data_IF_975656590438
#
_entry.id   IF_975656590438
#
_cell.length_a   1.000
_cell.length_b   1.000
_cell.length_c   1.000
_cell.angle_alpha   90.00
_cell.angle_beta   90.00
_cell.angle_gamma   90.00
#
_symmetry.space_group_name_H-M   'P 1'
#
loop_
_entity.id
_entity.type
_entity.pdbx_description
1 polymer ?
#
# COMPACT_ATOMS: atom_id res chain seq x y z
N UNK A 1 5.25 7.13 -22.63
CA UNK A 1 4.84 7.91 -21.17
C UNK A 1 3.52 8.28 -21.58
N UNK A 2 2.70 7.46 -20.82
CA UNK A 2 1.14 7.71 -20.59
C UNK A 2 0.51 8.87 -19.91
N UNK A 3 0.15 9.90 -20.25
CA UNK A 3 -0.60 10.82 -19.22
C UNK A 3 -1.97 10.85 -19.33
N UNK A 4 -2.58 10.60 -17.99
CA UNK A 4 -3.91 10.48 -18.19
C UNK A 4 -4.64 11.01 -16.28
N UNK A 5 -5.81 11.15 -16.71
CA UNK A 5 -6.55 11.30 -14.96
C UNK A 5 -6.57 10.08 -14.87
N UNK A 6 -7.60 10.14 -12.89
CA UNK A 6 -7.81 9.17 -12.38
C UNK A 6 -8.60 7.96 -13.24
N UNK A 7 -8.72 8.41 -14.63
CA UNK A 7 -9.41 7.76 -15.57
C UNK A 7 -8.32 6.77 -16.47
N UNK A 8 -7.70 6.56 -15.32
CA UNK A 8 -7.37 4.54 -15.69
C UNK A 8 -8.68 3.80 -15.66
N UNK A 9 -9.80 4.11 -14.92
CA UNK A 9 -10.75 3.43 -14.43
C UNK A 9 -11.57 2.11 -15.76
N UNK A 10 -11.92 2.05 -16.45
CA UNK A 10 -11.60 1.50 -17.74
C UNK A 10 -10.81 0.94 -18.14
N UNK A 11 -9.63 -0.29 -17.95
CA UNK A 11 -9.23 -1.60 -19.18
C UNK A 11 -8.16 -1.42 -20.08
N UNK A 12 -7.18 0.00 -19.64
CA UNK A 12 -5.49 0.23 -20.20
C UNK A 12 -5.03 -0.36 -19.16
N UNK A 13 -4.30 -2.17 -19.80
CA UNK A 13 -3.53 -2.95 -19.26
C UNK A 13 -2.21 -2.75 -20.45
N UNK A 14 -1.44 -2.20 -19.87
CA UNK A 14 -0.23 -1.92 -20.46
C UNK A 14 1.02 -2.67 -19.82
N UNK A 15 0.95 -4.22 -20.38
CA UNK A 15 2.07 -5.11 -19.93
C UNK A 15 3.46 -4.85 -19.18
N UNK A 16 4.15 -3.51 -20.27
CA UNK A 16 4.93 -2.78 -20.36
C UNK A 16 5.61 -2.07 -19.35
N UNK A 17 4.28 -1.84 -18.43
CA UNK A 17 4.45 -0.47 -17.72
C UNK A 17 4.44 -0.86 -16.51
N UNK A 18 6.10 -0.53 -15.82
CA UNK A 18 6.36 -0.52 -14.42
C UNK A 18 6.75 0.65 -14.14
N UNK A 19 6.31 1.47 -14.19
CA UNK A 19 6.65 3.22 -13.09
C UNK A 19 4.97 3.30 -13.41
N UNK A 20 4.33 4.28 -12.28
CA UNK A 20 3.38 5.21 -12.31
C UNK A 20 3.50 6.40 -11.47
N UNK A 21 3.25 7.40 -12.06
CA UNK A 21 3.24 8.73 -10.79
C UNK A 21 1.95 9.46 -10.65
N UNK A 22 1.62 9.37 -9.61
CA UNK A 22 0.25 9.89 -9.22
C UNK A 22 0.31 11.49 -8.74
N UNK A 23 0.00 11.67 -9.25
CA UNK A 23 0.15 13.61 -9.18
C UNK A 23 -0.96 13.54 -7.99
N UNK A 24 -1.16 14.77 -6.75
CA UNK A 24 -1.74 14.75 -6.18
C UNK A 24 -2.87 13.88 -4.99
N UNK A 25 -1.70 12.90 -4.81
CA UNK A 25 -1.96 11.40 -4.43
C UNK A 25 -2.95 12.03 -2.83
N UNK A 26 -2.59 12.84 -2.20
CA UNK A 26 -3.05 13.11 -1.41
C UNK A 26 -4.93 13.40 -1.58
N UNK A 27 -5.42 13.41 -2.16
CA UNK A 27 -6.69 13.92 -3.15
C UNK A 27 -7.30 12.36 -3.14
N UNK A 28 -6.58 11.52 -3.44
CA UNK A 28 -7.38 10.39 -4.00
C UNK A 28 -7.76 9.12 -1.95
N UNK A 29 -8.46 7.93 -2.34
CA UNK A 29 -8.97 6.90 -1.15
C UNK A 29 -7.85 6.13 -1.25
N UNK A 30 -7.96 5.24 0.23
CA UNK A 30 -6.59 4.49 0.15
C UNK A 30 -7.01 3.27 -1.14
N UNK A 31 -8.26 2.84 -1.10
CA UNK A 31 -8.43 1.78 -2.40
C UNK A 31 -8.60 2.02 -3.60
N UNK A 32 -8.21 3.45 -3.86
CA UNK A 32 -7.85 3.96 -5.13
C UNK A 32 -6.69 4.21 -5.64
N UNK A 33 -5.54 4.46 -4.64
CA UNK A 33 -4.14 4.46 -4.27
C UNK A 33 -3.70 3.18 -4.62
N UNK A 34 -4.27 1.88 -4.07
CA UNK A 34 -3.90 0.65 -3.88
C UNK A 34 -4.32 -0.18 -5.11
N UNK A 35 -5.81 0.38 -5.69
CA UNK A 35 -5.78 0.12 -7.30
C UNK A 35 -4.86 0.43 -8.42
N UNK A 36 -4.60 1.65 -8.20
CA UNK A 36 -3.91 2.72 -8.86
C UNK A 36 -2.42 1.78 -9.05
N UNK A 37 -1.61 1.94 -7.86
CA UNK A 37 -0.67 0.64 -7.58
C UNK A 37 -0.70 -0.45 -8.49
N UNK A 38 -1.24 -1.44 -8.57
CA UNK A 38 -1.90 -2.74 -8.87
C UNK A 38 -1.95 -2.54 -10.20
N UNK A 39 -1.97 -1.77 -11.28
CA UNK A 39 -1.88 -1.17 -12.42
C UNK A 39 -0.41 -1.41 -12.93
N UNK A 40 0.54 -1.47 -12.51
CA UNK A 40 2.07 -1.41 -12.62
C UNK A 40 2.44 -2.91 -12.28
N UNK A 41 3.34 -3.64 -12.54
CA UNK A 41 4.11 -4.45 -12.14
C UNK A 41 3.73 -6.22 -12.18
N UNK A 42 2.94 -6.28 -13.80
CA UNK A 42 2.45 -7.26 -13.95
C UNK A 42 3.93 -8.10 -14.69
N UNK A 43 4.60 -8.35 -14.67
CA UNK A 43 6.51 -8.18 -14.89
C UNK A 43 7.55 -8.91 -14.01
N UNK A 44 8.43 -9.48 -14.27
CA UNK A 44 9.09 -10.27 -13.86
C UNK A 44 10.41 -9.02 -12.55
N UNK A 45 9.84 -8.06 -13.74
CA UNK A 45 10.58 -7.00 -12.86
C UNK A 45 10.08 -5.65 -11.96
N UNK A 46 10.71 -5.24 -11.29
CA UNK A 46 10.54 -4.42 -10.07
C UNK A 46 9.83 -3.41 -10.51
N UNK A 47 8.46 -2.56 -10.31
CA UNK A 47 7.98 -2.07 -10.59
C UNK A 47 8.02 -0.75 -9.41
N UNK A 48 7.43 0.37 -9.98
CA UNK A 48 7.76 1.62 -8.95
C UNK A 48 6.31 2.51 -8.82
N UNK A 49 6.29 3.28 -7.94
CA UNK A 49 4.70 3.94 -7.94
C UNK A 49 5.32 5.31 -7.29
N UNK A 50 5.35 6.07 -7.34
CA UNK A 50 5.57 7.31 -7.06
C UNK A 50 4.48 8.29 -6.80
N UNK A 51 4.10 8.61 -5.75
CA UNK A 51 3.03 9.34 -4.88
C UNK A 51 3.49 10.87 -4.85
N UNK A 52 3.25 11.77 -5.20
CA UNK A 52 3.25 13.19 -5.54
C UNK A 52 2.42 13.94 -4.60
N UNK A 53 2.76 14.53 -3.77
CA UNK A 53 2.03 15.29 -2.52
C UNK A 53 2.60 16.50 -2.69
N UNK A 54 1.33 17.60 -2.54
CA UNK A 54 2.11 18.99 -1.69
C UNK A 54 2.65 18.41 -0.62
N UNK A 55 3.63 19.67 0.00
CA UNK A 55 4.37 19.79 1.62
C UNK A 55 3.32 19.31 2.57
N UNK A 56 4.04 18.47 3.27
CA UNK A 56 2.43 17.97 4.46
C UNK A 56 1.97 18.85 5.32
N UNK A 57 2.49 20.24 5.41
CA UNK A 57 1.69 21.11 6.22
C UNK A 57 0.29 21.49 5.45
N UNK A 58 0.67 21.31 4.00
CA UNK A 58 -1.04 21.60 3.01
C UNK A 58 -1.57 20.42 3.02
N UNK A 59 -1.34 19.26 4.23
CA UNK A 59 -2.28 18.23 3.50
C UNK A 59 -2.97 17.93 5.21
N UNK A 60 -4.06 17.37 4.81
CA UNK A 60 -5.18 16.99 5.84
C UNK A 60 -4.72 16.10 6.73
N UNK A 61 -5.03 15.96 8.00
CA UNK A 61 -4.66 14.59 9.11
C UNK A 61 -4.61 13.31 8.47
N UNK A 62 -5.52 12.90 7.52
CA UNK A 62 -6.05 11.60 6.98
C UNK A 62 -5.93 11.74 5.80
N UNK A 63 -5.06 12.63 5.03
CA UNK A 63 -4.57 11.88 4.30
C UNK A 63 -3.25 11.51 4.12
N UNK A 64 -2.33 12.20 5.47
CA UNK A 64 -1.08 11.92 5.67
C UNK A 64 -0.70 10.27 6.24
N UNK A 65 -2.11 9.86 6.86
CA UNK A 65 -2.01 8.66 7.63
C UNK A 65 -1.92 7.68 6.56
N UNK A 66 -3.09 8.05 5.60
CA UNK A 66 -3.58 7.47 4.28
C UNK A 66 -2.31 7.00 3.69
N UNK A 67 -0.99 7.95 3.46
CA UNK A 67 -0.13 7.84 2.31
C UNK A 67 0.85 7.06 3.21
N UNK A 68 0.96 7.38 4.58
CA UNK A 68 1.69 6.44 5.60
C UNK A 68 1.62 4.70 5.29
N UNK A 69 -0.11 4.70 5.69
CA UNK A 69 -0.44 3.55 5.88
C UNK A 69 -0.45 2.65 3.72
N UNK A 70 -0.37 3.64 3.11
CA UNK A 70 -0.15 2.45 1.44
C UNK A 70 1.65 2.60 0.86
N UNK A 71 2.29 3.12 1.79
CA UNK A 71 3.94 3.47 2.00
C UNK A 71 4.36 2.17 2.24
N UNK A 72 3.28 1.56 3.84
CA UNK A 72 4.47 1.02 4.23
C UNK A 72 3.52 -0.37 4.09
N UNK A 73 2.99 -0.35 3.12
CA UNK A 73 2.15 -1.79 2.33
C UNK A 73 2.98 -2.37 1.36
N UNK A 74 4.02 -2.09 1.24
CA UNK A 74 5.36 -2.18 -0.06
C UNK A 74 6.11 -3.78 0.07
N UNK A 75 6.19 -3.65 1.89
CA UNK A 75 6.59 -5.12 2.36
C UNK A 75 6.07 -6.25 1.86
N UNK A 76 6.17 -6.67 0.79
CA UNK A 76 6.53 -8.37 0.17
C UNK A 76 7.00 -9.03 1.37
N UNK A 77 6.20 -9.39 2.70
CA UNK A 77 6.41 -9.66 3.73
C UNK A 77 5.58 -9.23 5.08
N UNK A 78 4.87 -7.86 4.26
CA UNK A 78 3.99 -7.15 5.56
C UNK A 78 2.58 -8.64 5.97
N UNK A 79 2.24 -9.55 5.23
CA UNK A 79 1.16 -10.08 5.35
C UNK A 79 1.81 -11.49 6.14
N UNK A 80 2.99 -11.79 6.07
CA UNK A 80 4.30 -12.68 6.80
C UNK A 80 4.36 -12.54 7.85
N UNK A 81 4.59 -10.99 8.50
CA UNK A 81 5.08 -10.27 9.54
C UNK A 81 3.67 -10.49 10.27
N UNK A 82 2.75 -9.68 9.53
CA UNK A 82 1.48 -9.76 10.69
C UNK A 82 0.86 -11.11 11.06
N UNK A 83 1.17 -11.83 10.28
CA UNK A 83 0.63 -13.39 10.98
C UNK A 83 1.18 -14.11 11.57
N UNK A 84 3.08 -13.94 11.37
CA UNK A 84 3.90 -14.24 12.47
C UNK A 84 3.72 -13.70 13.82
N UNK A 85 3.43 -12.12 13.86
CA UNK A 85 2.91 -11.40 15.15
C UNK A 85 1.79 -12.06 15.69
N UNK A 86 0.69 -12.14 15.07
CA UNK A 86 -0.30 -12.69 15.23
C UNK A 86 -0.18 -14.18 16.00
N UNK A 87 0.40 -14.78 15.42
CA UNK A 87 1.15 -16.24 16.23
C UNK A 87 2.23 -16.07 17.54
N UNK A 88 2.49 -15.27 17.49
CA UNK A 88 3.44 -15.07 18.63
C UNK A 88 2.67 -14.44 19.62
N UNK A 89 1.39 -13.24 19.49
CA UNK A 89 0.49 -13.35 20.67
C UNK A 89 -0.39 -14.20 21.20
N UNK A 90 -0.99 -15.14 19.94
CA UNK A 90 -1.73 -16.66 20.49
C UNK A 90 -1.08 -17.69 21.10
N UNK A 91 0.87 -18.13 20.60
CA UNK A 91 1.32 -18.97 21.41
C UNK A 91 1.78 -18.31 22.92
N UNK A 92 2.31 -17.00 22.36
CA UNK A 92 2.58 -16.93 24.08
C UNK A 92 1.92 -16.71 25.30
N UNK A 93 0.69 -16.58 25.06
CA UNK A 93 -1.50 -17.45 25.98
C UNK A 93 -1.05 -18.59 26.40
N UNK A 94 -0.43 -19.43 25.64
CA UNK A 94 -0.43 -20.78 25.64
C UNK A 94 0.46 -21.31 26.73
N UNK A 95 2.13 -20.20 26.72
CA UNK A 95 2.72 -20.81 27.67
C UNK A 95 2.90 -20.18 28.75
N UNK A 96 2.26 -19.34 29.38
CA UNK A 96 2.19 -18.56 30.70
C UNK A 96 0.85 -18.80 31.51
N UNK A 97 0.28 -20.19 31.04
CA UNK A 97 -1.30 -20.49 31.60
C UNK A 97 -1.10 -21.70 32.61
N UNK A 98 -0.35 -21.54 33.64
CA UNK A 98 -0.18 -22.96 34.63
C UNK A 98 -0.80 -22.53 35.74
N UNK A 99 -0.95 -20.71 35.86
CA UNK A 99 -1.46 -20.87 37.50
C UNK A 99 -3.17 -20.28 37.49
N UNK A 100 -3.82 -21.27 36.91
CA UNK A 100 -5.17 -21.08 37.42
C UNK A 100 -5.74 -22.21 38.52
N UNK A 101 -5.75 -22.08 40.04
CA UNK A 101 -6.40 -22.51 41.12
C UNK A 101 -7.55 -22.31 40.85
#
# INVERSE_FOLDING_TARGET
VLVCSTIIETGIDVPSANTILIERADKFGLAQLHQLRGRVGRSHHQAYAYLLTPPPKAMTRDAVKRLEAISASDDLGAGFTLASHDMEIRGAGELLGDEQS
#
